data_IF_007946088561
#
_entry.id   IF_007946088561
#
_cell.length_a   1.000
_cell.length_b   1.000
_cell.length_c   1.000
_cell.angle_alpha   90.00
_cell.angle_beta   90.00
_cell.angle_gamma   90.00
#
_symmetry.space_group_name_H-M   'P 1'
#
loop_
_entity.id
_entity.type
_entity.pdbx_description
1 polymer ?
#
# COMPACT_ATOMS: atom_id res chain seq x y z
N UNK A 1 -16.23 23.01 7.94
CA UNK A 1 -16.58 22.98 6.90
C UNK A 1 -16.31 21.60 6.22
N UNK A 2 -17.82 21.06 5.90
CA UNK A 2 -18.32 19.67 5.81
C UNK A 2 -17.63 19.13 4.52
N UNK A 3 -16.92 18.81 4.10
CA UNK A 3 -16.04 17.99 2.97
C UNK A 3 -16.79 16.58 2.07
N UNK A 4 -17.91 16.83 1.58
CA UNK A 4 -18.23 15.96 0.53
C UNK A 4 -17.28 14.44 0.71
N UNK A 5 -18.33 13.82 2.14
CA UNK A 5 -18.02 12.05 1.53
C UNK A 5 -17.60 11.96 -0.19
N UNK A 6 -16.30 10.77 -0.60
CA UNK A 6 -16.57 10.12 -1.73
C UNK A 6 -17.69 8.61 -1.26
N UNK A 7 -19.01 8.87 -1.33
CA UNK A 7 -20.19 8.30 -0.71
C UNK A 7 -20.03 7.31 -1.33
N UNK A 8 -19.68 6.58 -2.82
CA UNK A 8 -19.54 5.84 -3.86
C UNK A 8 -18.35 5.00 -4.47
N UNK A 9 -17.55 5.61 -3.98
CA UNK A 9 -15.74 4.62 -3.60
C UNK A 9 -16.07 3.66 -2.76
N UNK A 10 -16.06 2.01 -2.80
CA UNK A 10 -16.35 1.15 -1.98
C UNK A 10 -14.93 1.61 -1.02
N UNK A 11 -15.55 1.22 0.51
CA UNK A 11 -14.49 1.60 1.28
C UNK A 11 -12.95 0.69 1.45
N UNK A 12 -12.83 -0.31 0.42
CA UNK A 12 -11.31 -0.56 0.63
C UNK A 12 -11.03 -0.18 -0.50
N UNK A 13 -11.20 1.00 -1.27
CA UNK A 13 -10.84 2.14 -2.31
C UNK A 13 -10.64 3.26 -1.64
N UNK A 14 -10.58 3.74 -0.55
CA UNK A 14 -10.28 4.62 0.25
C UNK A 14 -8.60 4.98 0.57
N UNK A 15 -8.13 5.95 0.23
CA UNK A 15 -6.56 6.30 0.37
C UNK A 15 -6.15 5.63 2.23
N UNK A 16 -5.33 5.19 2.65
CA UNK A 16 -4.73 4.56 3.57
C UNK A 16 -4.88 5.48 4.50
N UNK A 17 -4.58 5.63 5.73
CA UNK A 17 -3.99 6.84 7.05
C UNK A 17 -2.60 6.19 7.48
N UNK A 18 -1.67 6.46 7.56
CA UNK A 18 -0.23 6.25 7.54
C UNK A 18 -0.17 5.44 9.00
N UNK A 19 0.17 4.83 9.00
CA UNK A 19 0.83 4.50 10.53
C UNK A 19 1.87 5.76 11.16
N UNK A 20 2.45 5.42 12.06
CA UNK A 20 3.20 6.47 12.89
C UNK A 20 4.33 6.95 12.25
N UNK A 21 4.92 8.26 12.18
CA UNK A 21 6.17 8.92 11.54
C UNK A 21 7.09 7.56 11.56
N UNK A 22 7.52 7.14 12.01
CA UNK A 22 9.04 6.54 11.91
C UNK A 22 9.37 5.53 11.18
N UNK A 23 8.37 4.97 10.57
CA UNK A 23 8.64 4.25 8.88
C UNK A 23 7.91 4.41 7.94
N UNK A 24 8.36 5.34 7.44
CA UNK A 24 8.33 6.37 5.75
C UNK A 24 10.10 6.91 5.57
N UNK A 25 9.68 6.32 4.57
CA UNK A 25 10.96 6.53 3.37
C UNK A 25 10.48 7.82 2.16
N UNK A 26 11.43 8.16 1.59
CA UNK A 26 10.78 8.55 0.22
C UNK A 26 12.04 8.86 -0.92
N UNK A 27 11.88 8.47 -1.60
CA UNK A 27 13.12 8.80 -2.75
C UNK A 27 12.14 8.76 -4.25
N UNK A 28 12.97 9.89 -5.14
CA UNK A 28 13.10 9.38 -6.37
C UNK A 28 12.65 7.35 -7.01
N UNK A 29 11.26 7.70 -8.01
CA UNK A 29 10.96 6.06 -8.18
C UNK A 29 11.96 6.08 -9.34
N UNK A 30 12.50 6.40 -9.79
CA UNK A 30 14.15 5.84 -10.63
C UNK A 30 14.75 5.55 -10.07
N UNK A 31 15.43 5.33 -8.12
CA UNK A 31 16.01 4.54 -7.15
C UNK A 31 15.12 3.25 -7.07
N UNK A 32 14.42 3.67 -6.86
CA UNK A 32 13.30 2.50 -6.12
C UNK A 32 13.47 1.22 -6.49
N UNK A 33 14.26 0.28 -5.82
CA UNK A 33 14.35 -1.27 -6.09
C UNK A 33 13.53 -1.97 -5.10
N UNK A 34 12.93 -2.12 -3.55
CA UNK A 34 12.07 -2.91 -3.18
C UNK A 34 12.03 -2.42 -2.00
N UNK A 35 10.35 -2.92 -1.72
CA UNK A 35 10.05 -2.83 0.09
C UNK A 35 9.15 -3.70 0.13
N UNK A 36 9.89 -4.03 1.50
CA UNK A 36 8.96 -4.93 2.44
C UNK A 36 8.76 -4.81 4.14
N UNK A 37 7.69 -5.71 4.15
CA UNK A 37 7.45 -5.42 5.62
C UNK A 37 6.31 -6.51 6.02
N UNK A 38 6.55 -7.12 7.82
CA UNK A 38 6.10 -8.12 7.65
C UNK A 38 5.33 -7.45 9.11
N UNK A 39 4.08 -8.25 9.16
CA UNK A 39 3.30 -7.76 10.00
C UNK A 39 2.03 -8.72 10.73
N UNK A 40 1.54 -8.45 11.86
CA UNK A 40 0.32 -9.00 12.18
C UNK A 40 -0.99 -8.50 12.68
N UNK A 41 -2.07 -8.75 11.94
CA UNK A 41 -2.92 -8.23 11.65
C UNK A 41 -3.92 -9.11 12.58
N UNK A 42 -4.62 -8.31 13.57
CA UNK A 42 -5.76 -8.91 14.57
C UNK A 42 -7.10 -8.59 14.05
N UNK A 43 -7.66 -9.06 12.95
CA UNK A 43 -9.04 -8.21 12.35
C UNK A 43 -9.90 -8.45 13.40
N UNK A 44 -11.08 -7.70 13.90
CA UNK A 44 -12.37 -7.24 14.74
C UNK A 44 -13.42 -7.12 13.74
N UNK A 45 -13.22 -6.26 12.93
CA UNK A 45 -14.14 -6.00 11.41
C UNK A 45 -14.03 -5.85 10.19
N UNK A 46 -14.89 -6.16 9.78
CA UNK A 46 -14.86 -6.58 7.97
C UNK A 46 -14.27 -4.95 7.68
N UNK A 47 -13.33 -5.17 6.64
CA UNK A 47 -12.29 -4.14 5.74
C UNK A 47 -11.01 -4.13 6.62
N UNK A 48 -11.01 -4.49 7.81
CA UNK A 48 -9.83 -4.39 9.03
C UNK A 48 -8.39 -4.57 8.01
N UNK A 49 -7.55 -3.53 8.19
CA UNK A 49 -6.37 -4.00 6.84
C UNK A 49 -5.38 -3.58 7.17
N UNK A 50 -3.96 -4.33 7.25
CA UNK A 50 -2.65 -3.95 7.58
C UNK A 50 -1.79 -3.98 6.35
N UNK A 51 -1.09 -3.35 6.06
CA UNK A 51 0.35 -3.72 5.32
C UNK A 51 1.29 -2.21 4.57
N UNK A 52 1.50 -2.75 4.10
CA UNK A 52 2.53 -1.39 2.97
C UNK A 52 1.95 -0.39 1.92
N UNK A 53 1.97 0.82 1.98
CA UNK A 53 1.35 1.42 1.18
C UNK A 53 2.73 2.04 0.50
N UNK A 54 2.45 1.95 -1.06
CA UNK A 54 3.53 2.95 -1.85
C UNK A 54 3.07 4.35 -2.24
N UNK A 55 3.16 5.60 -1.98
CA UNK A 55 2.15 7.03 -2.37
C UNK A 55 3.30 7.85 -3.52
N UNK A 56 2.11 7.52 -4.71
CA UNK A 56 3.50 8.48 -5.65
C UNK A 56 3.24 10.08 -5.64
N UNK A 57 3.91 11.10 -6.41
CA UNK A 57 3.69 12.28 -5.98
C UNK A 57 5.22 12.67 -7.49
N UNK A 58 4.60 13.26 -8.59
CA UNK A 58 5.34 14.64 -9.35
C UNK A 58 6.50 15.14 -8.04
N UNK A 59 8.21 15.17 -8.46
CA UNK A 59 8.76 16.10 -8.27
C UNK A 59 8.65 17.59 -7.34
N UNK A 60 8.80 17.90 -6.44
CA UNK A 60 8.78 19.31 -6.81
C UNK A 60 7.13 19.59 -6.09
N UNK A 61 6.21 18.98 -5.65
CA UNK A 61 5.05 18.67 -5.40
C UNK A 61 4.88 19.29 -3.59
N UNK A 62 4.41 20.78 -3.32
CA UNK A 62 4.78 20.92 -1.63
C UNK A 62 3.73 20.39 -1.14
N UNK A 63 4.66 19.62 0.18
CA UNK A 63 3.80 19.07 1.55
C UNK A 63 3.84 20.02 2.34
N UNK A 64 3.47 21.46 2.31
CA UNK A 64 3.51 22.32 3.59
C UNK A 64 1.99 22.92 4.08
N UNK A 65 2.04 22.60 4.89
CA UNK A 65 0.95 23.31 5.69
C UNK A 65 0.25 24.90 5.32
N UNK A 66 0.66 25.04 4.45
CA UNK A 66 0.06 25.98 3.62
C UNK A 66 -0.04 26.11 1.79
N UNK A 67 0.16 25.22 1.65
CA UNK A 67 -0.40 24.61 -0.15
C UNK A 67 -1.82 24.24 0.00
N UNK A 68 -2.22 25.10 -0.75
CA UNK A 68 -4.59 24.19 -1.18
C UNK A 68 -3.86 23.22 -1.81
N UNK A 69 -2.89 22.47 -2.07
CA UNK A 69 -2.80 21.06 -2.38
C UNK A 69 -2.38 20.43 -1.55
N UNK A 70 -2.31 20.80 0.42
CA UNK A 70 -2.55 19.59 1.26
C UNK A 70 -3.11 19.50 1.91
N UNK A 71 -4.03 19.01 1.48
CA UNK A 71 -5.40 18.28 1.31
C UNK A 71 -5.91 17.28 0.61
N UNK A 72 -4.91 16.96 -0.46
CA UNK A 72 -5.12 15.74 -1.21
C UNK A 72 -4.25 14.71 -0.95
N UNK A 73 -4.83 13.78 -0.94
CA UNK A 73 -4.12 12.46 -0.29
C UNK A 73 -3.43 12.01 -1.88
N UNK A 74 -1.91 11.80 -2.02
CA UNK A 74 -1.19 11.05 -3.12
C UNK A 74 -2.34 10.59 -4.24
N UNK A 75 -2.47 11.67 -5.48
CA UNK A 75 -3.77 11.08 -6.24
C UNK A 75 -3.27 9.69 -6.74
N UNK A 76 -2.12 9.48 -6.85
CA UNK A 76 -1.41 7.97 -7.31
C UNK A 76 -0.75 7.11 -5.98
N UNK A 77 -1.61 5.85 -5.67
CA UNK A 77 -0.60 5.24 -4.80
C UNK A 77 -1.26 3.82 -4.92
N UNK A 78 -0.36 3.01 -4.21
CA UNK A 78 -0.82 1.25 -4.44
C UNK A 78 -0.53 0.97 -2.81
N UNK A 79 -1.90 0.39 -2.29
CA UNK A 79 -1.94 -0.42 -0.82
C UNK A 79 -1.69 -2.27 -0.86
N UNK A 80 -0.67 -2.76 -0.59
CA UNK A 80 -0.65 -3.90 -0.70
C UNK A 80 -0.53 -4.84 0.72
N UNK A 81 -1.26 -5.65 0.79
CA UNK A 81 -0.98 -6.18 2.30
C UNK A 81 -2.55 -7.18 2.80
N UNK A 82 -2.75 -7.26 4.33
CA UNK A 82 -4.11 -8.32 4.43
C UNK A 82 -5.39 -7.74 3.97
N UNK A 83 -6.54 -7.87 3.88
CA UNK A 83 -7.70 -7.04 4.26
C UNK A 83 -8.64 -8.29 4.91
N UNK A 84 -9.02 -8.12 5.65
CA UNK A 84 -10.28 -8.71 6.56
C UNK A 84 -11.69 -8.76 5.71
N UNK A 85 -12.26 -9.83 4.40
CA UNK A 85 -13.09 -9.50 3.51
C UNK A 85 -14.19 -11.02 3.84
N UNK A 86 -15.59 -10.76 4.04
CA UNK A 86 -16.42 -11.73 4.31
C UNK A 86 -15.41 -12.73 5.29
N UNK A 87 -15.78 -12.27 6.36
CA UNK A 87 -14.89 -12.75 7.37
C UNK A 87 -13.73 -13.51 7.16
N UNK A 88 -13.11 -13.72 6.02
CA UNK A 88 -11.82 -14.42 5.83
C UNK A 88 -10.48 -13.21 5.55
N UNK A 89 -9.56 -13.64 6.06
CA UNK A 89 -8.47 -12.60 5.66
C UNK A 89 -7.75 -13.08 4.15
N UNK A 90 -7.96 -11.62 3.29
CA UNK A 90 -7.29 -12.25 2.17
C UNK A 90 -5.85 -11.04 1.70
N UNK A 91 -5.01 -12.08 0.99
CA UNK A 91 -4.40 -10.85 0.59
C UNK A 91 -4.84 -10.15 -0.51
N UNK A 92 -4.33 -8.79 -0.34
CA UNK A 92 -5.40 -7.50 -0.90
C UNK A 92 -4.61 -6.82 -1.71
N UNK A 93 -4.78 -5.71 -3.16
CA UNK A 93 -3.80 -4.92 -3.36
C UNK A 93 -4.50 -4.09 -3.79
N UNK A 94 -4.64 -2.93 -3.84
CA UNK A 94 -5.23 -1.79 -4.55
C UNK A 94 -4.04 -0.70 -5.21
N UNK A 95 -4.27 -0.73 -6.35
CA UNK A 95 -3.52 -0.15 -7.21
C UNK A 95 -4.33 1.36 -7.82
N UNK A 96 -4.05 2.60 -7.11
CA UNK A 96 -4.85 3.45 -7.46
C UNK A 96 -3.89 4.77 -8.31
N UNK A 97 -4.31 4.38 -9.92
CA UNK A 97 -4.14 6.18 -10.66
C UNK A 97 -5.22 6.86 -10.71
N UNK A 98 -5.97 6.71 -11.55
CA UNK A 98 -7.26 7.98 -11.45
C UNK A 98 -8.30 7.16 -10.59
N UNK A 99 -8.34 6.01 -10.99
CA UNK A 99 -9.30 4.54 -10.06
C UNK A 99 -8.37 3.79 -9.50
N UNK A 100 -9.24 3.09 -8.12
CA UNK A 100 -8.68 2.34 -7.64
C UNK A 100 -9.02 1.32 -8.30
N UNK A 101 -8.32 -0.23 -8.82
CA UNK A 101 -8.11 -1.11 -9.32
C UNK A 101 -7.71 -2.29 -8.06
N UNK A 102 -8.52 -3.21 -8.11
CA UNK A 102 -8.44 -3.92 -6.58
C UNK A 102 -8.43 -5.55 -6.55
N UNK A 103 -7.52 -5.95 -6.69
CA UNK A 103 -7.76 -7.38 -6.40
C UNK A 103 -7.24 -8.19 -5.24
N UNK A 104 -7.93 -9.60 -4.84
CA UNK A 104 -8.00 -10.35 -3.86
C UNK A 104 -7.64 -11.78 -4.30
N UNK A 105 -6.47 -12.39 -3.13
CA UNK A 105 -6.10 -13.70 -3.55
C UNK A 105 -6.32 -14.46 -1.82
N UNK A 106 -6.02 -15.55 -1.54
CA UNK A 106 -6.11 -16.16 -0.32
C UNK A 106 -4.61 -15.96 0.17
N UNK A 107 -4.52 -15.45 1.20
CA UNK A 107 -3.43 -15.20 2.27
C UNK A 107 -2.65 -16.87 2.38
N UNK A 108 -1.28 -17.18 2.14
CA UNK A 108 -0.47 -18.74 1.81
C UNK A 108 0.18 -18.81 3.39
N UNK A 109 -0.41 -19.87 3.97
CA UNK A 109 0.40 -19.79 5.62
C UNK A 109 -0.73 -20.01 6.53
N UNK A 110 -0.67 -19.80 7.36
CA UNK A 110 -1.39 -20.66 8.67
C UNK A 110 -2.19 -19.05 9.07
N UNK A 111 -3.46 -19.37 9.69
CA UNK A 111 -4.41 -17.85 9.93
C UNK A 111 -3.91 -17.25 11.26
N UNK A 112 -3.67 -16.36 10.84
CA UNK A 112 -3.72 -15.52 12.41
C UNK A 112 -2.19 -15.64 12.93
N UNK A 113 -1.31 -15.54 11.52
CA UNK A 113 0.11 -15.75 11.94
C UNK A 113 0.51 -14.22 11.05
N UNK A 114 2.31 -14.37 11.31
CA UNK A 114 2.80 -13.19 10.48
C UNK A 114 2.54 -12.98 9.02
N UNK A 115 2.24 -11.83 8.31
CA UNK A 115 2.38 -12.05 6.49
C UNK A 115 3.50 -11.04 6.09
N UNK A 116 4.09 -11.34 5.43
CA UNK A 116 5.24 -10.32 4.61
C UNK A 116 4.82 -10.27 3.43
N UNK A 117 4.57 -8.82 2.84
CA UNK A 117 4.49 -8.13 1.54
C UNK A 117 6.10 -7.96 1.11
N UNK A 118 6.14 -7.91 -0.31
CA UNK A 118 7.16 -7.58 -0.78
C UNK A 118 6.95 -6.72 -2.41
N UNK A 119 7.27 -5.74 -2.25
CA UNK A 119 6.99 -4.64 -3.64
C UNK A 119 8.60 -5.00 -3.85
N UNK A 120 8.86 -5.03 -5.26
CA UNK A 120 10.17 -5.02 -6.24
C UNK A 120 9.97 -4.58 -7.52
N UNK A 121 10.98 -3.14 -7.57
CA UNK A 121 10.87 -3.36 -9.28
C UNK A 121 11.59 -3.98 -10.51
N UNK A 122 10.46 -4.67 -11.33
CA UNK A 122 10.84 -5.76 -12.46
C UNK A 122 11.53 -4.59 -13.38
N UNK A 123 12.30 -4.93 -14.21
CA UNK A 123 12.58 -4.40 -15.98
C UNK A 123 13.10 -5.93 -16.51
N UNK A 124 12.38 -5.92 -17.76
CA UNK A 124 12.37 -6.72 -18.28
C UNK A 124 12.27 -6.79 -20.31
N UNK A 125 12.27 -7.38 -21.28
CA UNK A 125 12.12 -7.12 -22.73
C UNK A 125 10.47 -6.34 -22.74
N UNK A 126 10.07 -6.35 -21.90
CA UNK A 126 8.45 -5.55 -21.91
C UNK A 126 8.39 -4.24 -21.10
N UNK A 127 9.46 -4.14 -20.57
CA UNK A 127 9.65 -2.91 -19.74
C UNK A 127 9.87 -3.05 -18.24
N UNK A 128 9.67 -1.52 -17.40
CA UNK A 128 9.45 -1.69 -16.14
C UNK A 128 8.62 -1.86 -15.60
N UNK A 129 8.43 -2.04 -14.28
CA UNK A 129 6.85 -2.94 -13.50
C UNK A 129 6.95 -2.65 -12.45
N UNK A 130 6.07 -2.53 -11.44
CA UNK A 130 6.26 -2.73 -9.79
C UNK A 130 5.61 -4.49 -9.59
N UNK A 131 6.52 -5.54 -9.49
CA UNK A 131 5.46 -6.69 -9.17
C UNK A 131 5.45 -6.90 -7.17
N UNK A 132 4.33 -7.29 -6.89
CA UNK A 132 3.80 -7.56 -5.37
C UNK A 132 3.87 -8.98 -5.77
N UNK A 133 4.08 -9.42 -4.03
CA UNK A 133 4.28 -10.36 -3.98
C UNK A 133 4.12 -10.69 -2.36
N UNK A 134 3.43 -11.87 -1.67
CA UNK A 134 3.29 -12.53 -0.20
C UNK A 134 4.74 -13.08 -0.76
N UNK A 135 5.49 -13.11 0.34
CA UNK A 135 6.63 -13.62 0.82
C UNK A 135 6.69 -14.81 2.28
N UNK A 136 6.42 -16.03 1.40
CA UNK A 136 6.38 -17.35 3.21
C UNK A 136 7.66 -17.36 3.30
N UNK A 137 7.24 -18.25 4.54
CA UNK A 137 8.35 -18.60 5.43
C UNK A 137 9.61 -19.50 4.93
N UNK A 138 9.62 -19.76 4.15
CA UNK A 138 10.72 -20.37 3.30
C UNK A 138 10.90 -19.68 2.35
N UNK A 139 11.08 -18.49 2.11
CA UNK A 139 11.15 -17.48 0.86
C UNK A 139 10.78 -17.62 -0.50
N UNK A 140 8.96 -18.28 -0.16
CA UNK A 140 8.64 -18.83 -1.75
C UNK A 140 7.84 -16.94 -1.78
N UNK A 141 8.60 -16.82 -3.19
CA UNK A 141 7.65 -15.40 -3.61
C UNK A 141 6.55 -16.10 -4.38
N UNK A 142 5.49 -15.65 -3.74
CA UNK A 142 4.01 -15.74 -4.17
C UNK A 142 3.67 -14.39 -5.07
N UNK A 143 3.51 -14.72 -6.34
CA UNK A 143 2.62 -13.27 -7.47
C UNK A 143 1.42 -13.36 -6.91
N UNK A 144 1.50 -11.64 -6.39
CA UNK A 144 -0.03 -10.99 -6.26
C UNK A 144 -0.52 -9.99 -6.98
N UNK A 145 0.22 -9.26 -7.31
CA UNK A 145 -0.11 -8.34 -8.88
C UNK A 145 1.28 -8.01 -9.39
N UNK A 146 1.04 -7.53 -10.87
CA UNK A 146 2.07 -6.46 -11.37
C UNK A 146 1.68 -5.24 -11.83
N UNK A 147 2.16 -4.23 -11.80
CA UNK A 147 1.92 -2.79 -12.01
C UNK A 147 2.70 -1.89 -12.72
N UNK A 148 2.06 -1.86 -14.12
CA UNK A 148 2.91 -1.30 -15.10
C UNK A 148 2.85 0.15 -14.90
N UNK A 149 1.50 0.80 -14.75
CA UNK A 149 0.82 2.14 -15.12
C UNK A 149 2.55 3.11 -13.84
N UNK A 150 2.46 2.97 -13.19
CA UNK A 150 3.60 3.69 -12.65
C UNK A 150 4.42 4.41 -12.78
N UNK A 151 5.07 3.53 -14.10
CA UNK A 151 6.33 4.12 -15.00
C UNK A 151 5.27 4.38 -16.52
N UNK A 152 4.20 4.96 -16.26
CA UNK A 152 4.12 5.28 -17.88
C UNK A 152 3.58 6.58 -17.73
N UNK A 153 3.57 7.53 -17.35
CA UNK A 153 3.00 8.59 -16.47
C UNK A 153 4.83 10.24 -16.84
N UNK A 154 5.60 8.99 -17.59
CA UNK A 154 6.70 10.27 -17.90
C UNK A 154 8.11 9.39 -17.67
N UNK A 155 9.13 9.99 -17.34
CA UNK A 155 10.38 9.75 -16.93
C UNK A 155 10.43 9.66 -15.44
N UNK A 156 10.80 8.19 -14.46
CA UNK A 156 10.73 7.92 -12.96
C UNK A 156 11.11 8.97 -12.80
N UNK A 157 12.17 10.00 -12.61
CA UNK A 157 13.06 11.01 -11.77
C UNK A 157 12.00 12.36 -12.06
N UNK A 158 11.14 12.23 -12.70
CA UNK A 158 10.14 13.51 -12.32
C UNK A 158 9.15 12.74 -11.43
N UNK A 159 8.98 11.58 -10.58
CA UNK A 159 8.18 11.23 -9.78
C UNK A 159 9.23 10.89 -8.82
N UNK A 160 8.02 11.01 -7.44
CA UNK A 160 8.94 10.42 -6.12
C UNK A 160 7.85 9.22 -5.21
N UNK A 161 8.20 8.55 -4.86
CA UNK A 161 7.80 7.21 -4.00
C UNK A 161 8.09 7.49 -2.44
N UNK A 162 6.82 7.67 -2.27
CA UNK A 162 7.03 7.49 -0.26
C UNK A 162 6.94 6.10 0.19
N UNK A 163 7.11 5.22 1.13
CA UNK A 163 6.94 3.48 1.33
C UNK A 163 7.08 4.07 2.20
N UNK A 164 5.80 3.57 2.94
CA UNK A 164 4.82 3.59 4.41
C UNK A 164 4.15 2.04 4.79
N UNK A 165 4.34 1.85 6.16
CA UNK A 165 3.50 0.58 6.96
C UNK A 165 2.16 1.71 6.83
N UNK A 166 0.98 0.43 6.80
CA UNK A 166 -0.26 1.00 7.00
C UNK A 166 -1.11 0.18 7.72
N UNK A 167 -1.83 1.19 8.54
CA UNK A 167 -2.85 -0.35 8.73
C UNK A 167 -4.09 1.21 8.80
N UNK A 168 -5.44 0.46 8.83
CA UNK A 168 -6.96 1.08 8.37
C UNK A 168 -8.18 -0.07 8.61
N UNK A 169 -8.78 0.72 9.45
CA UNK A 169 -10.49 0.43 9.84
C UNK A 169 -11.81 1.01 8.89
N UNK A 170 -11.84 0.77 7.67
CA UNK A 170 -12.57 1.55 6.95
C UNK A 170 -14.56 1.49 7.45
N UNK A 171 -14.85 0.50 8.66
CA UNK A 171 -15.73 -0.05 9.18
C UNK A 171 -15.72 0.83 10.41
N UNK A 172 -17.43 1.15 11.18
CA UNK A 172 -17.20 1.58 12.84
C UNK A 172 -18.13 1.31 12.94
N UNK A 173 -18.81 -0.33 12.39
CA UNK A 173 -19.40 -1.02 13.85
C UNK A 173 -18.51 -1.27 15.58
N UNK A 174 -17.52 -1.05 14.84
CA UNK A 174 -16.94 -1.12 16.62
C UNK A 174 -16.43 -0.21 17.19
N UNK A 175 -15.77 0.27 18.40
CA UNK A 175 -15.36 1.39 19.26
C UNK A 175 -13.59 0.76 19.51
N UNK A 176 -13.81 -0.58 19.20
CA UNK A 176 -12.30 -0.92 19.39
C UNK A 176 -10.97 -0.28 18.27
N UNK A 177 -9.48 -0.41 19.38
CA UNK A 177 -9.11 -0.03 18.43
C UNK A 177 -8.71 -0.79 17.15
N UNK A 178 -8.00 -0.81 16.08
CA UNK A 178 -7.28 -1.38 15.51
C UNK A 178 -5.84 -1.88 15.74
N UNK A 179 -5.48 -3.09 16.49
CA UNK A 179 -3.88 -3.32 16.56
C UNK A 179 -3.00 -4.39 15.35
N UNK A 180 -2.18 -3.48 15.44
CA UNK A 180 -1.61 -3.96 14.36
C UNK A 180 -0.20 -4.27 14.34
N UNK A 181 0.62 -5.29 14.74
CA UNK A 181 2.11 -5.85 15.03
C UNK A 181 3.40 -5.03 13.65
N UNK A 182 3.82 -4.59 13.21
CA UNK A 182 5.14 -4.69 12.69
C UNK A 182 6.27 -4.85 13.06
N UNK A 183 7.10 -5.21 11.84
CA UNK A 183 8.76 -5.90 11.94
C UNK A 183 9.10 -6.03 10.38
N UNK A 184 10.68 -6.23 10.52
CA UNK A 184 11.40 -6.38 9.17
C UNK A 184 10.98 -5.03 8.05
N UNK A 185 10.15 -4.06 8.69
CA UNK A 185 10.18 -2.88 7.11
C UNK A 185 12.17 -2.40 6.60
N UNK A 186 11.72 -2.98 5.75
CA UNK A 186 12.88 -2.91 4.76
C UNK A 186 12.84 -2.24 3.38
N UNK A 187 13.51 -0.86 2.75
CA UNK A 187 13.42 -0.33 2.02
C UNK A 187 14.53 0.05 1.38
N UNK A 188 14.78 -0.38 0.06
CA UNK A 188 16.04 -0.26 -0.90
C UNK A 188 16.05 -0.07 -1.96
N UNK A 189 16.84 1.41 -1.82
CA UNK A 189 17.65 2.35 -2.83
C UNK A 189 18.44 2.27 -3.87
N UNK A 190 18.64 2.26 -4.79
CA UNK A 190 19.71 2.64 -5.85
C UNK A 190 20.62 3.40 -5.19
#
# INVERSE_FOLDING_TARGET
MYYQTRQHLPRHCLPPRAAHARNKTTAPLSTFQSASISFLLHPKEQYDQAGLVLSLRPTGSETGPGSNDAIKSPPKWIKTGVEYYKGVAKAATVACDVWSDWSLADVRGEEGDWVTVLVESGSDELGLSLWIYQVLRDGEKVPLREVCWVFGHGEPEGWEVAVEAYACRPEKGTGEELSVEFKDFDVQWA
#
